data_IF_240614091349
#
_entry.id   IF_240614091349
#
_cell.length_a   1.000
_cell.length_b   1.000
_cell.length_c   1.000
_cell.angle_alpha   90.00
_cell.angle_beta   90.00
_cell.angle_gamma   90.00
#
_symmetry.space_group_name_H-M   'P 1'
#
loop_
_entity.id
_entity.type
_entity.pdbx_description
1 polymer ?
#
# COMPACT_ATOMS: atom_id res chain seq x y z
N UNK A 1 31.12 -110.65 -6.05
CA UNK A 1 29.96 -111.08 -6.91
C UNK A 1 28.90 -109.41 -7.64
N UNK A 2 29.18 -109.57 -8.38
CA UNK A 2 28.80 -108.09 -8.76
C UNK A 2 27.56 -107.72 -9.18
N UNK A 3 26.64 -107.06 -8.88
CA UNK A 3 25.00 -107.12 -9.39
C UNK A 3 25.31 -106.20 -10.71
N UNK A 4 25.43 -106.14 -11.72
CA UNK A 4 25.19 -105.70 -13.20
C UNK A 4 24.14 -105.07 -13.21
N UNK A 5 23.36 -103.66 -12.80
CA UNK A 5 22.75 -102.90 -13.42
C UNK A 5 22.57 -102.28 -14.36
N UNK A 6 21.01 -102.85 -15.05
CA UNK A 6 20.79 -102.84 -16.20
C UNK A 6 19.81 -101.28 -16.46
N UNK A 7 20.36 -100.47 -17.58
CA UNK A 7 19.71 -98.97 -17.66
C UNK A 7 18.31 -99.41 -18.03
N UNK A 8 18.13 -97.82 -18.41
CA UNK A 8 16.36 -97.96 -19.03
C UNK A 8 16.18 -98.53 -20.50
N UNK A 9 17.32 -98.77 -21.19
CA UNK A 9 17.30 -98.21 -22.76
C UNK A 9 17.29 -99.76 -23.21
N UNK A 10 17.11 -100.90 -23.37
CA UNK A 10 16.88 -101.66 -23.70
C UNK A 10 15.58 -102.03 -23.67
N UNK A 11 14.89 -101.57 -24.27
CA UNK A 11 13.23 -102.39 -24.98
C UNK A 11 12.82 -101.21 -26.33
N UNK A 12 13.32 -101.17 -27.58
CA UNK A 12 12.53 -101.04 -28.88
C UNK A 12 12.84 -102.72 -29.04
N UNK A 13 11.11 -103.03 -29.43
CA UNK A 13 10.72 -102.78 -30.57
C UNK A 13 9.43 -104.02 -30.36
N UNK A 14 8.19 -103.34 -31.65
CA UNK A 14 7.14 -104.34 -32.41
C UNK A 14 5.62 -104.08 -31.52
N UNK A 15 4.99 -102.85 -31.31
CA UNK A 15 3.63 -102.96 -32.08
C UNK A 15 3.05 -102.43 -32.91
N UNK A 16 2.92 -102.23 -33.95
CA UNK A 16 2.10 -101.67 -35.02
C UNK A 16 0.77 -101.69 -35.15
N UNK A 17 0.31 -100.88 -34.37
CA UNK A 17 -1.08 -100.27 -34.96
C UNK A 17 -1.46 -98.70 -33.86
N UNK A 18 -1.33 -97.32 -34.64
CA UNK A 18 -2.34 -96.21 -34.07
C UNK A 18 -1.61 -95.18 -35.03
N UNK A 19 -2.51 -95.00 -36.48
CA UNK A 19 -2.23 -93.45 -36.82
C UNK A 19 -3.16 -92.37 -36.09
N UNK A 20 -2.41 -91.97 -34.79
CA UNK A 20 -2.61 -90.85 -34.83
C UNK A 20 -2.09 -89.52 -35.58
N UNK A 21 -2.52 -89.06 -36.56
CA UNK A 21 -2.29 -87.73 -37.04
C UNK A 21 -2.75 -86.97 -35.87
N UNK A 22 -1.95 -86.60 -35.02
CA UNK A 22 -2.21 -85.24 -34.20
C UNK A 22 -1.56 -84.33 -34.46
N UNK A 23 -1.72 -83.34 -35.36
CA UNK A 23 -0.63 -82.26 -35.42
C UNK A 23 -0.41 -81.45 -34.00
N UNK A 24 0.86 -80.84 -33.83
CA UNK A 24 0.21 -79.95 -32.48
C UNK A 24 -0.05 -78.78 -32.94
N UNK A 25 -1.32 -78.41 -31.73
CA UNK A 25 -2.01 -77.24 -31.37
C UNK A 25 -1.56 -76.31 -31.19
N UNK A 26 -1.59 -74.69 -32.09
CA UNK A 26 -0.85 -73.91 -31.63
C UNK A 26 -2.02 -73.11 -30.23
N UNK A 27 -0.90 -72.44 -29.80
CA UNK A 27 -0.78 -71.68 -28.79
C UNK A 27 -2.17 -70.69 -28.87
N UNK A 28 -2.85 -70.50 -29.96
CA UNK A 28 -4.28 -69.95 -30.03
C UNK A 28 -5.41 -71.25 -29.86
N UNK A 29 -4.95 -72.21 -31.10
CA UNK A 29 -6.10 -73.34 -30.29
C UNK A 29 -5.87 -73.65 -29.67
N UNK A 30 -5.34 -74.03 -28.43
CA UNK A 30 -5.51 -74.52 -26.91
C UNK A 30 -6.65 -72.97 -26.47
N UNK A 31 -6.14 -71.85 -26.67
CA UNK A 31 -7.30 -71.22 -25.89
C UNK A 31 -8.72 -71.19 -26.34
N UNK A 32 -8.74 -71.36 -27.64
CA UNK A 32 -10.03 -71.42 -28.36
C UNK A 32 -10.95 -72.93 -28.15
N UNK A 33 -10.13 -73.97 -27.69
CA UNK A 33 -10.79 -74.96 -27.17
C UNK A 33 -11.01 -75.01 -25.35
N UNK A 34 -10.62 -73.71 -24.53
CA UNK A 34 -11.34 -73.20 -23.58
C UNK A 34 -12.09 -72.27 -23.44
N UNK A 35 -12.58 -71.79 -24.35
CA UNK A 35 -13.69 -70.42 -24.97
C UNK A 35 -15.31 -71.27 -24.59
N UNK A 36 -15.12 -72.31 -23.56
CA UNK A 36 -16.66 -73.04 -22.76
C UNK A 36 -17.63 -71.87 -22.37
N UNK A 37 -19.05 -72.39 -22.80
CA UNK A 37 -19.64 -71.61 -22.14
C UNK A 37 -19.62 -71.10 -20.34
N UNK A 38 -18.84 -72.37 -19.75
CA UNK A 38 -18.58 -72.07 -18.17
C UNK A 38 -17.19 -71.02 -18.06
N UNK A 39 -16.49 -70.84 -19.18
CA UNK A 39 -15.11 -70.14 -19.16
C UNK A 39 -15.55 -68.64 -19.11
N UNK A 40 -16.67 -68.50 -20.26
CA UNK A 40 -17.04 -67.04 -20.21
C UNK A 40 -17.95 -66.42 -18.89
N UNK A 41 -18.69 -67.68 -18.61
CA UNK A 41 -19.75 -67.11 -17.49
C UNK A 41 -18.52 -67.09 -16.07
N UNK A 42 -17.71 -67.69 -16.26
CA UNK A 42 -16.97 -68.05 -15.15
C UNK A 42 -16.01 -65.92 -14.97
N UNK A 43 -15.90 -65.66 -16.27
CA UNK A 43 -15.17 -64.35 -16.37
C UNK A 43 -16.12 -63.18 -15.79
N UNK A 44 -17.37 -63.18 -16.53
CA UNK A 44 -18.34 -62.50 -16.14
C UNK A 44 -18.86 -62.12 -14.64
N UNK A 45 -18.19 -63.65 -13.66
CA UNK A 45 -19.02 -63.65 -12.04
C UNK A 45 -17.51 -63.38 -11.63
N UNK A 46 -16.72 -63.13 -12.32
CA UNK A 46 -15.39 -62.57 -11.37
C UNK A 46 -15.32 -61.19 -11.97
N UNK A 47 -15.78 -60.21 -12.75
CA UNK A 47 -15.91 -58.90 -12.99
C UNK A 47 -16.64 -58.38 -12.69
N UNK A 48 -17.94 -59.45 -12.09
CA UNK A 48 -18.69 -58.37 -11.30
C UNK A 48 -19.09 -58.24 -10.05
N UNK A 49 -17.88 -59.91 -9.37
CA UNK A 49 -17.03 -59.46 -7.99
C UNK A 49 -16.34 -58.42 -7.79
N UNK A 50 -15.82 -58.06 -9.13
CA UNK A 50 -14.45 -56.95 -9.01
C UNK A 50 -15.53 -55.65 -8.87
N UNK A 51 -16.37 -55.66 -9.76
CA UNK A 51 -18.01 -54.34 -9.71
C UNK A 51 -18.03 -53.79 -8.04
N UNK A 52 -18.51 -55.36 -8.05
CA UNK A 52 -19.23 -55.29 -6.52
C UNK A 52 -18.23 -54.57 -5.27
N UNK A 53 -16.62 -55.15 -5.50
CA UNK A 53 -15.80 -54.19 -4.81
C UNK A 53 -15.25 -53.00 -4.88
N UNK A 54 -15.33 -52.70 -5.94
CA UNK A 54 -14.97 -50.95 -6.37
C UNK A 54 -16.02 -50.16 -6.17
N UNK A 55 -17.76 -50.90 -6.23
CA UNK A 55 -18.85 -50.08 -5.65
C UNK A 55 -18.53 -49.71 -4.34
N UNK A 56 -18.38 -50.77 -3.68
CA UNK A 56 -18.15 -50.77 -2.03
C UNK A 56 -17.48 -49.89 -1.92
N UNK A 57 -16.12 -49.48 -2.31
CA UNK A 57 -14.76 -48.26 -2.35
C UNK A 57 -15.31 -47.04 -2.71
N UNK A 58 -16.16 -47.36 -3.71
CA UNK A 58 -16.70 -46.08 -4.77
C UNK A 58 -17.44 -45.06 -3.39
N UNK A 59 -17.08 -43.65 -3.47
CA UNK A 59 -17.97 -42.50 -3.27
C UNK A 59 -19.52 -42.60 -3.57
N UNK A 60 -20.54 -41.96 -2.58
CA UNK A 60 -21.70 -42.60 -2.77
C UNK A 60 -22.24 -42.13 -3.83
N UNK A 61 -21.43 -41.17 -4.85
CA UNK A 61 -22.31 -40.36 -6.25
C UNK A 61 -22.05 -41.53 -7.30
N UNK A 62 -20.87 -42.08 -7.24
CA UNK A 62 -20.61 -43.04 -7.96
C UNK A 62 -21.47 -44.59 -8.21
N UNK A 63 -21.57 -44.62 -6.93
CA UNK A 63 -22.39 -46.17 -6.64
C UNK A 63 -23.36 -46.10 -7.85
N UNK A 64 -24.08 -45.53 -8.47
CA UNK A 64 -25.08 -45.54 -9.12
C UNK A 64 -24.73 -45.54 -10.53
N UNK A 65 -23.28 -45.49 -11.02
CA UNK A 65 -22.41 -46.23 -12.46
C UNK A 65 -22.59 -47.65 -12.22
N UNK A 66 -21.84 -48.28 -10.96
CA UNK A 66 -21.81 -49.01 -10.80
C UNK A 66 -22.87 -50.30 -10.88
N UNK A 67 -24.06 -49.62 -10.30
CA UNK A 67 -25.45 -50.39 -10.21
C UNK A 67 -25.46 -50.70 -11.84
N UNK A 68 -25.92 -49.61 -12.38
CA UNK A 68 -26.11 -49.94 -14.18
C UNK A 68 -25.01 -50.70 -14.40
N UNK A 69 -24.10 -50.40 -14.63
CA UNK A 69 -22.90 -52.04 -14.89
C UNK A 69 -23.09 -53.09 -14.66
N UNK A 70 -23.39 -53.30 -13.49
CA UNK A 70 -23.49 -54.56 -12.48
C UNK A 70 -25.07 -54.85 -13.27
N UNK A 71 -26.07 -54.46 -13.04
CA UNK A 71 -27.01 -54.81 -14.12
C UNK A 71 -26.91 -54.72 -15.31
N UNK A 72 -25.86 -54.62 -15.71
CA UNK A 72 -25.83 -54.98 -17.50
C UNK A 72 -25.31 -56.12 -17.24
N UNK A 73 -24.15 -56.56 -17.01
CA UNK A 73 -23.29 -57.57 -16.84
C UNK A 73 -24.74 -59.03 -16.18
N UNK A 74 -25.02 -58.71 -15.49
CA UNK A 74 -26.07 -59.72 -14.75
C UNK A 74 -26.83 -60.23 -15.76
N UNK A 75 -27.69 -59.39 -16.28
CA UNK A 75 -28.75 -59.49 -17.76
C UNK A 75 -27.73 -60.16 -18.76
N UNK A 76 -26.26 -59.67 -18.96
CA UNK A 76 -25.78 -60.54 -19.90
C UNK A 76 -25.43 -62.09 -19.52
N UNK A 77 -25.28 -62.02 -18.13
CA UNK A 77 -24.95 -63.48 -17.71
C UNK A 77 -25.81 -64.23 -17.77
N UNK A 78 -27.38 -63.97 -17.20
CA UNK A 78 -28.58 -64.91 -17.66
C UNK A 78 -28.79 -64.99 -19.08
N UNK A 79 -28.54 -64.39 -20.09
CA UNK A 79 -28.98 -64.42 -21.41
C UNK A 79 -27.64 -65.86 -21.69
N UNK A 80 -26.25 -65.77 -21.62
CA UNK A 80 -25.40 -66.76 -21.57
C UNK A 80 -26.04 -68.00 -21.36
N UNK A 81 -26.32 -68.13 -19.93
CA UNK A 81 -26.97 -69.06 -19.31
C UNK A 81 -27.85 -69.74 -20.37
N UNK A 82 -28.59 -69.11 -20.94
CA UNK A 82 -30.37 -69.87 -21.77
C UNK A 82 -29.46 -70.15 -22.95
N UNK A 83 -28.25 -70.03 -23.48
CA UNK A 83 -27.77 -70.73 -24.63
C UNK A 83 -26.95 -71.67 -24.69
N UNK A 84 -27.58 -72.62 -25.72
CA UNK A 84 -27.02 -73.96 -26.38
C UNK A 84 -25.79 -74.09 -25.81
N UNK A 85 -24.93 -74.92 -25.52
CA UNK A 85 -23.55 -75.27 -25.53
C UNK A 85 -22.73 -75.77 -27.11
N UNK A 86 -23.61 -75.82 -27.98
CA UNK A 86 -23.00 -76.51 -29.34
C UNK A 86 -23.02 -75.28 -30.41
N UNK A 87 -23.04 -73.68 -30.05
CA UNK A 87 -22.13 -73.14 -30.67
C UNK A 87 -20.75 -72.29 -30.24
N UNK A 88 -19.91 -72.71 -30.40
CA UNK A 88 -18.43 -71.84 -29.73
C UNK A 88 -18.08 -70.94 -30.30
N UNK A 89 -18.66 -70.44 -31.85
CA UNK A 89 -18.50 -68.86 -32.10
C UNK A 89 -19.09 -67.99 -31.49
N UNK A 90 -20.12 -68.66 -30.72
CA UNK A 90 -21.33 -67.42 -30.07
C UNK A 90 -20.60 -67.00 -29.10
N UNK A 91 -19.81 -67.96 -28.52
CA UNK A 91 -19.14 -67.68 -27.13
C UNK A 91 -18.25 -67.04 -27.37
N UNK A 92 -17.01 -67.40 -27.86
CA UNK A 92 -16.23 -66.44 -29.07
C UNK A 92 -16.65 -64.87 -28.58
N UNK A 93 -17.53 -64.76 -29.86
CA UNK A 93 -17.90 -63.70 -30.11
C UNK A 93 -18.32 -62.91 -29.03
N UNK A 94 -19.27 -63.33 -27.83
CA UNK A 94 -19.69 -62.42 -26.62
C UNK A 94 -18.43 -62.44 -25.77
N UNK A 95 -17.19 -63.28 -25.49
CA UNK A 95 -16.25 -62.93 -24.87
C UNK A 95 -15.24 -61.70 -25.23
N UNK A 96 -15.30 -61.19 -26.95
CA UNK A 96 -14.76 -60.46 -27.35
C UNK A 96 -15.24 -58.96 -26.49
N UNK A 97 -16.73 -58.83 -27.42
CA UNK A 97 -17.88 -57.78 -26.72
C UNK A 97 -17.26 -57.66 -25.65
N UNK A 98 -17.17 -58.35 -24.43
CA UNK A 98 -17.25 -58.33 -22.84
C UNK A 98 -15.95 -57.48 -22.58
N UNK A 99 -14.62 -58.32 -23.27
CA UNK A 99 -13.28 -57.78 -23.09
C UNK A 99 -13.32 -56.33 -23.34
N UNK A 100 -13.86 -56.10 -24.62
CA UNK A 100 -13.44 -54.77 -24.98
C UNK A 100 -14.69 -53.99 -24.25
N UNK A 101 -16.07 -54.21 -23.84
CA UNK A 101 -16.64 -52.64 -22.93
C UNK A 101 -16.42 -53.12 -21.76
N UNK A 102 -15.66 -54.44 -21.02
CA UNK A 102 -14.49 -54.37 -19.91
C UNK A 102 -13.55 -52.79 -19.52
N UNK A 103 -13.12 -53.05 -21.35
CA UNK A 103 -11.83 -51.80 -21.16
C UNK A 103 -12.09 -50.52 -21.52
N UNK A 104 -13.09 -50.46 -22.07
CA UNK A 104 -13.93 -48.94 -22.51
C UNK A 104 -14.45 -48.32 -21.11
N UNK A 105 -15.30 -49.31 -20.56
CA UNK A 105 -16.30 -49.03 -18.91
C UNK A 105 -15.09 -48.52 -17.90
N UNK A 106 -13.65 -49.56 -17.89
CA UNK A 106 -12.42 -49.14 -16.78
C UNK A 106 -12.18 -47.61 -17.34
N UNK A 107 -11.59 -47.20 -18.65
CA UNK A 107 -11.17 -46.18 -19.11
C UNK A 107 -12.11 -45.02 -19.01
N UNK A 108 -13.36 -45.26 -18.93
CA UNK A 108 -14.47 -43.96 -18.53
C UNK A 108 -14.40 -43.88 -16.97
N UNK A 109 -14.24 -44.86 -15.98
CA UNK A 109 -13.98 -45.02 -14.82
C UNK A 109 -13.07 -43.94 -14.74
N UNK A 110 -11.82 -44.62 -14.86
CA UNK A 110 -10.36 -43.51 -14.75
C UNK A 110 -10.71 -41.86 -15.59
N UNK A 111 -11.40 -41.92 -16.75
CA UNK A 111 -11.43 -40.41 -17.03
C UNK A 111 -12.22 -39.36 -15.66
N UNK A 112 -13.37 -40.19 -15.67
CA UNK A 112 -13.92 -39.42 -14.24
C UNK A 112 -13.31 -38.88 -13.38
N UNK A 113 -12.44 -40.36 -12.68
CA UNK A 113 -11.98 -39.97 -11.58
C UNK A 113 -11.17 -38.79 -11.23
N UNK A 114 -10.49 -38.95 -12.54
CA UNK A 114 -9.13 -37.71 -13.12
C UNK A 114 -9.92 -36.43 -12.57
N UNK A 115 -11.43 -36.38 -13.70
CA UNK A 115 -11.85 -35.26 -13.76
C UNK A 115 -12.25 -34.76 -12.58
N UNK A 116 -12.51 -35.82 -11.58
CA UNK A 116 -13.81 -35.35 -10.33
C UNK A 116 -12.46 -34.93 -9.67
N UNK A 117 -11.04 -35.56 -9.39
CA UNK A 117 -10.09 -34.49 -8.51
C UNK A 117 -9.61 -33.32 -9.33
N UNK A 118 -9.64 -32.61 -10.70
CA UNK A 118 -9.74 -31.53 -10.94
C UNK A 118 -10.79 -30.63 -10.66
N UNK A 119 -11.78 -30.84 -10.66
CA UNK A 119 -12.82 -29.85 -10.14
C UNK A 119 -12.97 -29.97 -8.92
N UNK A 120 -12.58 -30.72 -7.97
CA UNK A 120 -12.39 -30.70 -6.91
C UNK A 120 -11.10 -29.48 -6.37
N UNK A 121 -9.82 -29.65 -6.68
CA UNK A 121 -8.78 -28.83 -7.14
C UNK A 121 -8.88 -27.35 -7.49
N UNK A 122 -9.93 -27.15 -8.36
CA UNK A 122 -10.90 -26.32 -9.28
C UNK A 122 -11.44 -25.43 -7.86
N UNK A 123 -12.35 -26.04 -7.29
CA UNK A 123 -13.73 -25.69 -6.46
C UNK A 123 -12.63 -25.29 -4.88
N UNK A 124 -11.63 -26.11 -4.72
CA UNK A 124 -10.39 -25.41 -3.61
C UNK A 124 -9.83 -23.70 -3.98
N UNK A 125 -9.15 -23.77 -5.10
CA UNK A 125 -8.62 -22.73 -5.63
C UNK A 125 -9.71 -21.42 -5.38
N UNK A 126 -10.62 -21.68 -6.34
CA UNK A 126 -12.18 -21.00 -6.11
C UNK A 126 -12.07 -20.49 -4.96
N UNK A 127 -12.22 -21.03 -3.76
CA UNK A 127 -12.60 -20.69 -2.20
C UNK A 127 -11.89 -20.27 -1.73
N UNK A 128 -10.57 -20.81 -1.90
CA UNK A 128 -9.19 -19.88 -1.10
C UNK A 128 -8.99 -18.15 -2.11
N UNK A 129 -9.36 -18.02 -3.43
CA UNK A 129 -10.01 -16.35 -4.09
C UNK A 129 -11.28 -15.92 -3.50
N UNK A 130 -12.28 -16.49 -2.91
CA UNK A 130 -13.52 -15.57 -3.00
C UNK A 130 -12.64 -15.15 -1.11
N UNK A 131 -12.12 -16.31 -0.55
CA UNK A 131 -11.85 -15.93 0.98
C UNK A 131 -10.55 -14.45 0.90
N UNK A 132 -9.74 -14.45 0.07
CA UNK A 132 -8.89 -13.59 -0.07
C UNK A 132 -9.11 -12.41 -0.82
N UNK A 133 -10.41 -12.42 -1.42
CA UNK A 133 -11.27 -11.03 -2.03
C UNK A 133 -12.21 -10.69 -0.67
N UNK A 134 -12.81 -11.34 0.22
CA UNK A 134 -13.56 -10.93 1.20
C UNK A 134 -12.08 -10.19 2.39
N UNK A 135 -11.30 -11.12 2.42
CA UNK A 135 -10.05 -10.17 3.34
C UNK A 135 -9.29 -8.83 2.63
N UNK A 136 -9.05 -8.85 1.46
CA UNK A 136 -9.40 -7.25 0.88
C UNK A 136 -10.43 -6.37 0.70
N UNK A 137 -11.72 -6.95 0.74
CA UNK A 137 -12.34 -5.95 0.77
C UNK A 137 -12.96 -5.11 2.14
N UNK A 138 -13.22 -6.25 3.43
CA UNK A 138 -12.43 -5.52 4.75
C UNK A 138 -11.69 -4.71 4.88
N UNK A 139 -9.93 -5.01 4.89
CA UNK A 139 -9.14 -3.62 4.98
C UNK A 139 -9.54 -2.76 3.93
N UNK A 140 -9.45 -2.74 2.71
CA UNK A 140 -10.25 -1.59 2.14
C UNK A 140 -11.59 -0.81 2.89
N UNK A 141 -12.63 -1.35 3.35
CA UNK A 141 -13.35 -1.08 4.43
C UNK A 141 -13.09 0.33 5.83
N UNK A 142 -11.96 -0.20 6.20
CA UNK A 142 -11.05 -0.37 7.34
C UNK A 142 -10.19 1.17 6.67
N UNK A 143 -9.33 1.11 5.85
CA UNK A 143 -8.66 1.46 5.56
C UNK A 143 -9.64 2.75 4.71
N UNK A 144 -10.66 3.10 3.91
CA UNK A 144 -11.73 3.84 3.89
C UNK A 144 -12.09 4.82 4.89
N UNK A 145 -12.20 3.66 5.84
CA UNK A 145 -13.05 4.64 7.57
C UNK A 145 -12.11 5.71 8.01
N UNK A 146 -10.70 5.10 8.42
CA UNK A 146 -9.35 6.07 9.08
C UNK A 146 -9.25 7.22 8.02
N UNK A 147 -8.90 6.73 6.80
CA UNK A 147 -8.80 7.86 5.85
C UNK A 147 -10.26 9.19 5.90
N UNK A 148 -11.49 8.81 6.15
CA UNK A 148 -12.38 9.66 6.27
C UNK A 148 -12.87 9.93 7.38
N UNK A 149 -12.06 9.26 8.65
CA UNK A 149 -12.11 10.34 10.16
C UNK A 149 -10.78 10.96 10.07
N UNK A 150 -9.89 10.58 9.27
CA UNK A 150 -8.86 11.97 9.84
C UNK A 150 -9.20 13.06 8.85
N UNK A 151 -9.35 12.80 7.77
CA UNK A 151 -9.87 14.00 6.81
C UNK A 151 -11.10 14.89 7.51
N UNK A 152 -11.83 14.03 7.94
CA UNK A 152 -13.02 14.75 8.62
C UNK A 152 -12.00 15.75 10.13
N UNK A 153 -11.50 15.34 10.56
CA UNK A 153 -10.91 15.93 11.64
C UNK A 153 -9.84 17.17 11.32
N UNK A 154 -8.62 16.97 10.40
CA UNK A 154 -8.45 17.81 10.07
C UNK A 154 -8.92 19.07 8.93
N UNK A 155 -10.09 18.87 8.03
CA UNK A 155 -10.87 19.46 8.20
C UNK A 155 -11.69 20.44 9.30
N UNK A 156 -12.09 19.88 10.23
CA UNK A 156 -12.41 20.88 11.54
C UNK A 156 -11.44 21.53 12.27
N UNK A 157 -10.24 21.12 12.28
CA UNK A 157 -9.34 21.43 12.88
C UNK A 157 -8.59 22.81 11.86
N UNK A 158 -8.77 23.00 10.75
CA UNK A 158 -8.57 24.15 10.07
C UNK A 158 -9.82 24.72 9.94
N UNK A 159 -10.93 24.46 9.78
CA UNK A 159 -11.83 25.36 10.16
C UNK A 159 -11.60 26.29 11.41
N UNK A 160 -11.14 25.46 12.66
CA UNK A 160 -10.94 26.19 13.82
C UNK A 160 -10.22 27.42 13.84
N UNK A 161 -9.47 26.69 13.12
CA UNK A 161 -7.73 27.98 13.04
C UNK A 161 -8.37 29.05 12.06
N UNK A 162 -8.99 28.63 11.13
CA UNK A 162 -9.46 29.92 10.07
C UNK A 162 -10.44 30.97 10.88
N UNK A 163 -11.71 30.21 11.34
CA UNK A 163 -12.69 31.07 12.76
C UNK A 163 -11.73 31.98 13.35
N UNK A 164 -10.60 31.56 13.87
CA UNK A 164 -9.96 32.23 15.26
C UNK A 164 -8.79 33.10 15.19
N UNK A 165 -8.51 32.93 13.50
CA UNK A 165 -7.59 33.98 12.27
C UNK A 165 -8.55 35.12 11.96
N UNK A 166 -10.06 34.70 11.50
CA UNK A 166 -11.00 35.80 11.63
C UNK A 166 -11.45 36.85 12.45
N UNK A 167 -11.37 36.08 13.60
CA UNK A 167 -11.06 37.12 14.87
C UNK A 167 -10.68 37.61 15.11
N UNK A 168 -8.95 37.16 15.45
CA UNK A 168 -7.48 38.06 15.54
C UNK A 168 -7.63 39.10 14.57
N UNK A 169 -8.11 39.16 12.82
CA UNK A 169 -8.21 40.27 12.13
C UNK A 169 -9.22 41.27 12.71
N UNK A 170 -10.43 40.95 12.77
CA UNK A 170 -11.53 41.74 13.14
C UNK A 170 -11.09 42.32 14.59
N UNK A 171 -10.53 41.98 15.31
CA UNK A 171 -9.67 42.35 16.53
C UNK A 171 -8.83 43.62 16.36
N UNK A 172 -7.73 43.26 15.26
CA UNK A 172 -6.54 44.31 15.10
C UNK A 172 -7.39 44.77 14.32
N UNK A 173 -7.86 45.11 13.16
CA UNK A 173 -8.68 46.31 12.62
C UNK A 173 -9.67 47.23 13.50
N UNK A 174 -9.97 46.45 14.74
CA UNK A 174 -10.52 47.15 15.36
C UNK A 174 -9.88 48.43 15.97
N UNK A 175 -8.63 47.48 16.86
CA UNK A 175 -7.53 48.19 17.50
C UNK A 175 -7.21 49.33 16.58
N UNK A 176 -6.65 49.53 15.18
CA UNK A 176 -6.44 50.25 14.50
C UNK A 176 -7.41 51.21 14.45
N UNK A 177 -8.62 50.99 13.59
CA UNK A 177 -9.67 52.23 13.95
C UNK A 177 -9.77 52.91 14.93
N UNK A 178 -9.36 52.38 16.37
CA UNK A 178 -9.23 52.98 17.66
C UNK A 178 -8.16 53.94 17.74
N UNK A 179 -6.87 53.37 16.91
CA UNK A 179 -5.67 54.44 17.26
C UNK A 179 -5.78 55.79 16.85
N UNK A 180 -5.57 56.51 17.93
CA UNK A 180 -5.72 57.89 17.61
C UNK A 180 -4.27 58.63 17.55
N UNK A 181 -3.57 57.79 16.18
CA UNK A 181 -2.23 58.22 15.66
C UNK A 181 -2.68 59.55 15.59
N UNK A 182 -3.67 59.78 13.97
CA UNK A 182 -3.84 61.03 13.36
C UNK A 182 -4.17 62.14 14.20
N UNK A 183 -4.96 61.79 15.41
CA UNK A 183 -5.07 63.04 16.62
C UNK A 183 -3.63 63.65 17.72
N UNK A 184 -2.93 62.47 17.63
CA UNK A 184 -1.49 62.21 18.10
C UNK A 184 -0.47 63.25 17.14
N UNK A 185 -0.21 63.09 16.62
CA UNK A 185 0.45 63.33 15.17
C UNK A 185 -0.20 65.14 14.88
N UNK A 186 -1.75 65.03 14.79
CA UNK A 186 -1.84 66.86 14.81
C UNK A 186 -1.83 67.69 15.96
N UNK A 187 -1.70 66.98 17.31
CA UNK A 187 -1.68 67.67 18.18
C UNK A 187 0.22 67.73 18.63
N UNK A 188 0.86 66.84 18.76
CA UNK A 188 2.68 67.33 18.22
C UNK A 188 2.91 68.00 17.26
N UNK A 189 2.14 68.16 16.12
CA UNK A 189 2.49 69.26 15.28
C UNK A 189 2.01 70.58 15.59
N UNK A 190 1.08 70.79 16.43
CA UNK A 190 0.46 71.82 16.58
C UNK A 190 1.31 72.59 17.60
N UNK A 191 1.77 71.51 18.38
CA UNK A 191 2.80 71.74 19.41
C UNK A 191 4.20 72.17 18.94
N UNK A 192 4.39 71.53 18.48
CA UNK A 192 5.71 72.14 17.19
C UNK A 192 5.60 73.55 16.73
N UNK A 193 4.59 73.50 16.05
CA UNK A 193 4.72 75.13 15.58
C UNK A 193 4.53 76.06 16.70
N UNK A 194 4.18 75.62 17.56
CA UNK A 194 3.60 76.79 18.55
C UNK A 194 4.97 76.88 19.31
N UNK A 195 6.12 76.03 19.55
CA UNK A 195 7.52 76.03 20.24
C UNK A 195 8.76 77.12 19.08
N UNK A 196 8.03 76.31 17.91
CA UNK A 196 8.44 77.67 16.93
C UNK A 196 8.67 78.85 16.40
N UNK A 197 7.41 79.09 16.83
CA UNK A 197 6.99 80.69 16.86
C UNK A 197 7.21 81.29 18.35
N UNK A 198 7.52 80.97 19.49
CA UNK A 198 7.93 81.05 20.57
C UNK A 198 9.66 81.57 20.71
N UNK A 199 10.15 80.40 19.79
CA UNK A 199 11.79 80.57 19.55
C UNK A 199 12.12 81.87 18.64
N UNK A 200 10.99 81.65 17.11
CA UNK A 200 11.11 83.45 16.71
C UNK A 200 10.86 84.25 17.40
N UNK A 201 10.34 84.64 18.29
CA UNK A 201 9.64 86.09 19.37
C UNK A 201 11.11 86.26 20.24
N UNK A 202 11.33 84.82 20.59
CA UNK A 202 12.64 84.65 21.29
C UNK A 202 14.00 85.59 21.01
N UNK A 203 14.65 85.13 19.37
CA UNK A 203 15.72 85.49 18.49
C UNK A 203 14.95 86.63 18.53
N UNK A 204 14.29 87.47 18.12
CA UNK A 204 13.81 88.74 17.69
C UNK A 204 13.99 89.85 19.46
N UNK A 205 13.40 89.30 20.26
CA UNK A 205 13.99 90.12 21.00
C UNK A 205 15.44 89.77 22.48
N UNK A 206 16.06 88.80 21.73
CA UNK A 206 17.10 88.72 21.78
C UNK A 206 18.14 89.77 20.95
N UNK A 207 18.11 89.98 19.82
CA UNK A 207 18.46 90.64 18.62
C UNK A 207 18.35 92.29 19.03
N UNK A 208 16.88 92.33 19.59
CA UNK A 208 16.63 93.87 20.39
C UNK A 208 17.14 94.48 21.72
N UNK A 209 17.75 93.13 22.46
CA UNK A 209 18.59 93.53 23.17
C UNK A 209 19.70 93.69 23.37
N UNK A 210 20.33 93.00 22.52
CA UNK A 210 22.03 92.71 21.65
C UNK A 210 22.29 94.82 21.14
N UNK A 211 20.98 95.00 20.47
CA UNK A 211 21.48 96.39 19.75
C UNK A 211 21.41 97.48 20.93
N UNK A 212 20.46 97.27 21.71
CA UNK A 212 19.93 98.52 22.70
C UNK A 212 21.58 98.46 24.13
N UNK A 213 22.16 97.50 23.73
CA UNK A 213 23.28 97.06 24.48
C UNK A 213 24.55 97.29 23.78
N UNK A 214 24.59 97.41 22.87
CA UNK A 214 25.31 97.77 21.38
C UNK A 214 25.36 99.46 21.61
N UNK A 215 24.43 100.15 21.43
CA UNK A 215 24.09 101.31 22.01
C UNK A 215 24.32 102.29 23.14
N UNK A 216 24.16 101.66 24.58
CA UNK A 216 24.53 101.82 25.72
C UNK A 216 26.10 102.40 25.65
N UNK A 217 26.57 100.94 25.61
CA UNK A 217 28.09 101.14 25.54
C UNK A 217 28.13 101.97 24.22
N UNK A 218 27.86 102.03 23.16
CA UNK A 218 28.73 103.14 22.29
C UNK A 218 28.50 104.63 23.02
N UNK A 219 27.28 104.95 23.66
CA UNK A 219 27.01 106.13 24.29
C UNK A 219 27.93 106.35 25.39
N UNK A 220 28.11 105.49 26.19
CA UNK A 220 29.29 105.24 27.28
C UNK A 220 30.87 105.54 27.08
N UNK A 221 30.90 104.91 25.53
CA UNK A 221 32.26 105.57 25.13
C UNK A 221 32.70 106.51 24.54
N UNK A 222 31.83 107.16 23.93
CA UNK A 222 31.38 108.75 23.53
C UNK A 222 31.39 109.48 24.93
N UNK A 223 30.76 109.47 25.89
CA UNK A 223 30.60 109.73 26.96
C UNK A 223 31.89 110.00 27.59
N UNK A 224 32.88 108.81 28.16
CA UNK A 224 34.31 108.83 28.34
C UNK A 224 35.41 109.30 27.93
N UNK A 225 34.96 109.18 26.31
CA UNK A 225 36.14 109.94 25.72
C UNK A 225 35.87 111.42 25.41
N UNK A 226 34.89 111.97 25.67
CA UNK A 226 34.60 113.30 25.66
C UNK A 226 35.21 113.76 27.07
N UNK A 227 34.69 112.78 28.25
CA UNK A 227 35.49 113.43 29.50
C UNK A 227 36.72 113.30 29.72
N UNK A 228 37.33 112.25 29.01
CA UNK A 228 38.82 112.23 28.63
C UNK A 228 39.38 113.09 28.08
N UNK A 229 39.07 113.42 26.89
CA UNK A 229 39.56 115.09 26.65
C UNK A 229 39.45 116.07 27.16
N UNK A 230 38.50 116.26 28.20
CA UNK A 230 38.08 117.25 28.59
C UNK A 230 39.14 117.68 29.78
N UNK A 231 39.43 116.52 30.58
CA UNK A 231 40.36 116.44 31.53
C UNK A 231 41.76 116.43 31.31
N UNK A 232 41.99 115.64 30.72
CA UNK A 232 43.41 115.58 29.75
C UNK A 232 44.31 116.74 30.24
N UNK A 233 43.85 117.85 29.44
CA UNK A 233 44.57 119.11 29.44
C UNK A 233 44.80 119.93 31.18
N UNK A 234 43.91 119.98 31.98
CA UNK A 234 43.59 120.10 33.61
C UNK A 234 44.53 119.35 33.82
N UNK A 235 44.48 117.46 33.90
CA UNK A 235 45.69 116.91 34.42
C UNK A 235 46.92 116.98 33.93
N UNK A 236 47.12 117.33 32.52
CA UNK A 236 48.75 117.79 32.46
C UNK A 236 49.43 118.95 33.00
N UNK A 237 48.16 119.96 33.22
CA UNK A 237 48.17 121.38 33.52
C UNK A 237 48.59 121.29 34.94
N UNK A 238 47.92 120.36 35.85
CA UNK A 238 48.20 120.09 37.27
C UNK A 238 49.65 119.19 37.45
N UNK A 239 50.00 118.45 36.68
CA UNK A 239 51.22 117.84 36.57
C UNK A 239 52.33 118.70 36.56
N UNK A 240 51.99 119.67 35.22
CA UNK A 240 53.20 120.48 35.13
C UNK A 240 53.38 121.33 36.45
N UNK A 241 52.21 122.13 36.72
CA UNK A 241 52.01 122.69 37.91
C UNK A 241 53.03 122.49 38.89
N UNK A 242 52.84 121.04 39.29
CA UNK A 242 53.68 120.07 40.05
C UNK A 242 55.25 119.97 40.20
N UNK A 243 55.54 119.59 38.94
CA UNK A 243 56.89 119.46 38.15
C UNK A 243 57.63 121.57 38.54
N UNK A 244 57.18 122.45 38.18
CA UNK A 244 57.48 124.07 38.56
C UNK A 244 57.69 123.63 40.31
N UNK A 245 56.79 122.87 41.05
CA UNK A 245 56.82 123.23 42.46
C UNK A 245 58.26 122.67 42.87
N UNK A 246 58.08 121.63 42.42
CA UNK A 246 59.15 120.43 42.96
C UNK A 246 60.75 121.22 42.25
N UNK A 247 60.79 121.96 41.22
CA UNK A 247 61.81 122.61 40.78
C UNK A 247 62.45 123.83 41.56
N UNK A 248 61.29 124.60 42.03
CA UNK A 248 61.15 126.05 43.39
C UNK A 248 61.53 125.27 44.60
N UNK A 249 61.48 123.61 44.86
CA UNK A 249 62.08 123.57 46.40
C UNK A 249 63.52 122.40 46.08
N UNK A 250 63.77 122.60 45.03
CA UNK A 250 65.11 121.68 44.63
C UNK A 250 66.36 122.94 44.93
N UNK A 251 66.42 124.30 44.93
CA UNK A 251 67.09 125.05 45.16
C UNK A 251 67.26 125.81 46.12
N UNK A 252 67.26 124.88 47.86
CA UNK A 252 67.37 125.45 48.87
C UNK A 252 68.26 124.34 49.37
#
# INVERSE_FOLDING_TARGET
MSHERKTPYDRKKNDESSTWSRTPKTRQQKKDERLTKDFVIKEFVSYLKYLGREKKRAPYEDKYFYDNVIDCYDRWKQEIEKLSENDPLIFKKIFINFQRERKENNEKIERLRVGKKQLIDEVSIKKELEDQIEQKNVIKKEQNSDIKGIYIQEYHDLERENNELKKKIETLEIELERSNFNTQYYDLKRENNELKKKLETLEIDLERSQRINGRIISNFNTQYENLRIMTTPVFERANMALYFYEDENNDN
#
